data_IF_224143294370
#
_entry.id   IF_224143294370
#
_cell.length_a   1.000
_cell.length_b   1.000
_cell.length_c   1.000
_cell.angle_alpha   90.00
_cell.angle_beta   90.00
_cell.angle_gamma   90.00
#
_symmetry.space_group_name_H-M   'P 1'
#
loop_
_entity.id
_entity.type
_entity.pdbx_description
1 polymer ?
#
# COMPACT_ATOMS: atom_id res chain seq x y z
N UNK A 1 0.90 4.09 14.25
CA UNK A 1 -0.92 3.88 14.71
C UNK A 1 -1.36 4.17 12.85
N UNK A 2 -1.46 2.96 12.30
CA UNK A 2 -2.31 3.72 10.64
C UNK A 2 -3.51 3.73 10.88
N UNK A 3 -4.00 4.96 10.23
CA UNK A 3 -5.52 5.43 10.56
C UNK A 3 -5.57 5.09 9.37
N UNK A 4 -6.70 3.42 9.31
CA UNK A 4 -7.17 2.34 8.32
C UNK A 4 -8.59 3.39 8.72
N UNK A 5 -9.29 4.28 7.34
CA UNK A 5 -10.59 4.70 7.04
C UNK A 5 -11.26 3.99 6.95
N UNK A 6 -11.27 2.38 6.12
CA UNK A 6 -11.66 1.50 6.09
C UNK A 6 -11.93 0.26 6.33
N UNK A 7 -12.56 -0.94 5.99
CA UNK A 7 -12.70 -2.14 7.25
C UNK A 7 -11.62 -3.28 6.30
N UNK A 8 -10.68 -2.97 5.74
CA UNK A 8 -9.13 -3.10 5.07
C UNK A 8 -8.61 -3.56 6.12
N UNK A 9 -8.32 -4.63 6.52
CA UNK A 9 -6.75 -5.02 7.01
C UNK A 9 -6.00 -5.17 6.68
N UNK A 10 -4.74 -4.05 6.45
CA UNK A 10 -3.29 -3.92 6.01
C UNK A 10 -2.26 -4.75 6.19
N UNK A 11 -1.94 -6.22 6.26
CA UNK A 11 -0.58 -6.64 6.03
C UNK A 11 0.09 -6.22 5.15
N UNK A 12 1.69 -6.42 5.50
CA UNK A 12 2.78 -5.84 4.33
C UNK A 12 3.98 -6.31 4.39
N UNK A 13 4.45 -7.15 3.53
CA UNK A 13 5.82 -7.19 3.20
C UNK A 13 6.63 -6.69 2.70
N UNK A 14 8.69 -5.87 3.39
CA UNK A 14 8.83 -5.81 2.71
C UNK A 14 10.41 -6.53 2.20
N UNK A 15 10.92 -6.56 0.85
CA UNK A 15 11.95 -7.03 0.65
C UNK A 15 12.52 -6.16 -0.44
N UNK A 16 14.00 -5.90 -0.09
CA UNK A 16 14.76 -5.47 -1.12
C UNK A 16 15.44 -6.65 -2.14
N UNK A 17 15.08 -6.17 -3.45
CA UNK A 17 15.79 -6.79 -4.19
C UNK A 17 16.28 -6.00 -5.01
N UNK A 18 18.04 -6.68 -5.28
CA UNK A 18 19.57 -6.47 -6.09
C UNK A 18 18.47 -7.02 -7.53
N UNK A 19 18.39 -5.37 -8.00
CA UNK A 19 18.23 -5.29 -9.79
C UNK A 19 19.31 -5.29 -10.95
N UNK A 20 19.37 -5.74 -11.82
CA UNK A 20 20.69 -5.23 -12.88
C UNK A 20 20.81 -3.89 -13.13
N UNK A 21 19.88 -2.40 -12.84
CA UNK A 21 20.70 -1.66 -12.19
C UNK A 21 20.39 -0.71 -11.42
N UNK A 22 20.33 -1.71 -10.23
CA UNK A 22 20.23 -1.08 -8.81
C UNK A 22 19.81 -1.76 -7.64
N UNK A 23 19.32 -1.71 -6.44
CA UNK A 23 18.61 -2.05 -5.61
C UNK A 23 17.44 -1.25 -5.71
N UNK A 24 16.66 -2.18 -5.69
CA UNK A 24 14.88 -1.69 -5.91
C UNK A 24 14.08 -1.82 -4.20
N UNK A 25 13.00 -1.27 -4.02
CA UNK A 25 12.58 -1.60 -2.97
C UNK A 25 11.53 -2.37 -3.05
N UNK A 26 10.30 -3.74 -2.70
CA UNK A 26 9.28 -3.97 -2.79
C UNK A 26 8.89 -3.91 -1.74
N UNK A 27 6.99 -3.18 -1.52
CA UNK A 27 6.58 -3.29 -1.06
C UNK A 27 5.21 -4.06 -1.43
N UNK A 28 5.12 -5.51 -0.66
CA UNK A 28 3.82 -6.08 -1.25
C UNK A 28 2.80 -5.88 0.24
N UNK A 29 1.44 -5.48 -0.32
CA UNK A 29 1.03 -5.44 0.73
C UNK A 29 -0.78 -6.01 0.67
N UNK A 30 -0.64 -6.84 1.40
CA UNK A 30 -2.19 -7.46 1.32
C UNK A 30 -3.17 -6.94 1.96
N UNK A 31 -4.48 -6.62 1.36
CA UNK A 31 -5.62 -6.04 2.19
C UNK A 31 -6.12 -7.11 1.99
N UNK A 32 -6.65 -7.38 3.37
CA UNK A 32 -7.97 -8.23 3.69
C UNK A 32 -9.22 -7.40 4.24
N UNK A 33 -10.25 -7.96 3.58
CA UNK A 33 -11.58 -7.55 3.91
C UNK A 33 -12.29 -8.20 5.14
N UNK A 34 -12.01 -7.57 6.52
CA UNK A 34 -12.53 -7.85 7.70
C UNK A 34 -13.64 -7.19 7.93
N UNK A 35 -14.30 -6.47 7.35
CA UNK A 35 -15.75 -6.07 7.21
C UNK A 35 -17.07 -7.30 7.31
N UNK A 36 -18.05 -6.60 7.43
CA UNK A 36 -19.24 -7.25 7.54
C UNK A 36 -19.65 -7.22 5.81
N UNK A 37 -19.36 -6.72 5.53
CA UNK A 37 -19.82 -6.24 3.50
C UNK A 37 -18.81 -6.42 2.76
N UNK A 38 -18.99 -7.04 1.42
CA UNK A 38 -18.11 -7.03 0.51
C UNK A 38 -17.56 -5.72 -0.21
N UNK A 39 -16.24 -5.31 -0.26
CA UNK A 39 -15.86 -4.19 -1.47
C UNK A 39 -16.17 -3.85 -2.28
N UNK A 40 -17.01 -3.47 -3.44
CA UNK A 40 -17.19 -3.09 -4.50
C UNK A 40 -16.38 -2.60 -5.50
N UNK A 41 -15.87 -2.92 -6.87
CA UNK A 41 -15.06 -1.79 -7.48
C UNK A 41 -15.92 -0.63 -7.85
N UNK A 42 -17.19 -0.20 -7.52
CA UNK A 42 -17.63 1.03 -7.34
C UNK A 42 -17.34 1.73 -6.45
N UNK A 43 -17.66 3.37 -6.76
CA UNK A 43 -16.97 4.13 -5.55
C UNK A 43 -18.23 4.31 -4.61
N UNK A 44 -17.54 4.93 -3.10
CA UNK A 44 -16.33 5.13 -2.85
C UNK A 44 -15.18 3.54 -2.82
N UNK A 45 -14.29 3.01 -3.68
CA UNK A 45 -13.51 2.64 -3.38
C UNK A 45 -11.99 2.54 -2.61
N UNK A 46 -11.46 1.30 -1.99
CA UNK A 46 -10.27 1.65 -0.90
C UNK A 46 -9.10 2.16 -1.81
N UNK A 47 -8.16 2.98 -1.53
CA UNK A 47 -7.35 3.25 -2.27
C UNK A 47 -5.84 3.48 -0.78
N UNK A 48 -5.06 2.68 -1.03
CA UNK A 48 -3.89 2.06 -0.27
C UNK A 48 -2.87 2.93 -0.88
N UNK A 49 -2.29 3.81 -0.02
CA UNK A 49 -1.23 4.47 -0.03
C UNK A 49 -0.17 4.24 0.55
N UNK A 50 0.99 4.02 -0.02
CA UNK A 50 2.22 3.68 0.33
C UNK A 50 3.13 4.97 0.53
N UNK A 51 3.84 5.51 1.77
CA UNK A 51 4.34 6.73 1.27
C UNK A 51 5.61 6.35 2.08
N UNK A 52 7.12 6.81 1.29
CA UNK A 52 8.24 6.64 1.34
C UNK A 52 8.85 7.68 2.23
N UNK A 53 9.67 7.52 3.35
CA UNK A 53 10.32 8.70 3.82
C UNK A 53 12.16 8.39 4.19
N UNK A 54 12.00 9.91 4.11
CA UNK A 54 13.93 9.84 4.54
C UNK A 54 14.24 9.53 6.26
N UNK A 55 15.02 9.35 6.80
CA UNK A 55 15.50 9.89 7.62
C UNK A 55 15.08 10.62 8.69
N UNK A 56 15.32 12.15 7.82
CA UNK A 56 14.61 13.40 8.30
C UNK A 56 13.13 13.39 8.21
N UNK A 57 12.21 12.13 7.65
CA UNK A 57 10.76 12.49 7.94
C UNK A 57 10.30 13.01 6.34
N UNK A 58 11.18 13.86 5.56
CA UNK A 58 10.54 14.15 4.43
C UNK A 58 10.05 12.70 3.36
N UNK A 59 9.15 13.23 2.41
CA UNK A 59 8.80 12.65 1.61
C UNK A 59 9.86 12.47 0.05
N UNK A 60 10.43 10.90 -0.14
CA UNK A 60 11.22 10.50 -0.90
C UNK A 60 9.59 10.46 -2.25
N UNK A 61 8.89 9.37 -1.85
CA UNK A 61 8.17 9.15 -2.87
C UNK A 61 6.71 8.34 -2.25
N UNK A 62 5.96 8.36 -3.07
CA UNK A 62 4.63 8.35 -2.44
C UNK A 62 4.02 7.52 -3.67
N UNK A 63 3.40 6.27 -3.34
CA UNK A 63 2.64 5.72 -4.29
C UNK A 63 1.50 5.27 -3.96
N UNK A 64 0.31 5.27 -4.65
CA UNK A 64 -1.15 4.99 -4.38
C UNK A 64 -1.97 4.04 -5.11
N UNK A 65 -2.26 2.83 -5.06
CA UNK A 65 -2.94 1.84 -5.78
C UNK A 65 -4.62 2.03 -4.89
N UNK A 66 -5.73 2.07 -6.17
CA UNK A 66 -6.65 1.42 -5.66
C UNK A 66 -7.12 0.40 -5.85
N UNK A 67 -7.74 -0.25 -4.97
CA UNK A 67 -8.62 -1.82 -5.03
C UNK A 67 -9.71 -1.34 -6.20
N UNK A 68 -9.07 -2.19 -7.39
CA UNK A 68 -10.21 -1.77 -8.72
C UNK A 68 -11.14 -3.43 -8.70
N UNK A 69 -10.19 -4.67 -7.82
CA UNK A 69 -10.68 -5.98 -7.98
C UNK A 69 -12.01 -5.75 -6.85
N UNK A 70 -12.98 -6.55 -6.69
CA UNK A 70 -14.29 -6.74 -5.78
C UNK A 70 -13.32 -7.37 -4.32
N UNK A 71 -13.41 -7.47 -3.57
CA UNK A 71 -12.90 -7.75 -2.06
C UNK A 71 -14.00 -8.53 -1.31
N UNK A 72 -14.36 -10.23 -1.30
CA UNK A 72 -15.80 -10.21 0.03
C UNK A 72 -15.19 -10.30 1.21
N UNK A 73 -15.80 -10.41 2.04
CA UNK A 73 -15.79 -10.69 3.31
C UNK A 73 -14.81 -11.89 3.87
N UNK A 74 -13.93 -11.29 4.23
CA UNK A 74 -12.56 -12.40 4.89
C UNK A 74 -11.94 -12.78 2.95
N UNK A 75 -12.06 -12.24 2.40
CA UNK A 75 -11.00 -12.11 0.99
C UNK A 75 -9.86 -11.74 1.53
N UNK A 76 -8.97 -11.73 0.80
CA UNK A 76 -7.62 -11.06 0.04
C UNK A 76 -7.50 -10.54 -0.73
N UNK A 77 -6.63 -9.25 -1.35
CA UNK A 77 -5.93 -9.09 -2.45
C UNK A 77 -4.36 -8.58 -2.40
N UNK A 78 -3.80 -8.67 -3.20
CA UNK A 78 -2.19 -8.10 -2.82
C UNK A 78 -1.83 -6.94 -3.87
N UNK A 79 -1.39 -6.20 -3.03
CA UNK A 79 -0.75 -4.73 -3.97
C UNK A 79 0.83 -4.72 -3.88
N UNK A 80 1.39 -4.65 -4.88
CA UNK A 80 2.74 -4.60 -5.25
C UNK A 80 2.99 -2.88 -5.53
N UNK A 81 3.92 -2.55 -4.42
CA UNK A 81 4.58 -1.07 -4.62
C UNK A 81 6.16 -1.24 -4.59
N UNK A 82 6.47 -1.37 -5.88
CA UNK A 82 7.78 -0.92 -6.50
C UNK A 82 8.17 0.23 -6.52
N UNK A 83 9.86 0.39 -5.82
CA UNK A 83 10.54 1.88 -5.68
C UNK A 83 11.28 1.68 -6.46
N UNK A 84 11.95 2.21 -7.72
CA UNK A 84 12.77 2.06 -8.47
C UNK A 84 13.63 2.80 -8.44
N UNK A 85 13.93 3.76 -7.14
CA UNK A 85 14.73 4.87 -6.87
C UNK A 85 15.85 4.17 -5.68
N UNK A 86 16.90 5.04 -5.18
CA UNK A 86 18.37 4.52 -4.63
C UNK A 86 17.59 4.15 -2.80
N UNK A 87 17.29 3.05 -2.64
CA UNK A 87 16.78 2.77 -1.27
C UNK A 87 17.82 2.92 -0.16
N UNK A 88 18.71 4.02 -0.65
CA UNK A 88 19.36 4.09 0.73
C UNK A 88 18.85 5.50 1.01
N UNK A 89 18.05 6.07 0.05
CA UNK A 89 17.54 7.41 0.61
C UNK A 89 16.16 7.50 1.17
N UNK A 90 15.81 6.45 2.12
CA UNK A 90 14.47 5.55 2.43
C UNK A 90 14.86 5.09 3.77
N UNK A 91 14.44 5.99 4.55
CA UNK A 91 14.35 5.08 6.26
C UNK A 91 13.41 4.24 6.65
N UNK A 92 12.21 4.75 6.12
CA UNK A 92 10.91 4.50 6.73
C UNK A 92 9.61 4.08 5.69
N UNK A 93 8.57 3.77 5.64
CA UNK A 93 7.46 4.06 5.01
C UNK A 93 6.03 3.59 5.30
N UNK A 94 5.43 4.70 5.51
CA UNK A 94 3.97 4.42 5.82
C UNK A 94 3.29 4.24 5.06
N UNK A 95 1.87 3.43 5.03
CA UNK A 95 0.48 2.56 4.49
C UNK A 95 -0.23 3.59 5.34
N UNK A 96 -0.79 4.00 4.37
CA UNK A 96 -2.64 4.61 4.99
C UNK A 96 -3.69 3.74 3.58
N UNK A 97 -4.69 3.49 4.23
CA UNK A 97 -5.99 3.63 4.06
C UNK A 97 -7.34 4.19 4.06
N UNK A 98 -7.82 4.74 2.31
CA UNK A 98 -8.52 5.62 2.59
C UNK A 98 -9.72 5.62 1.46
N UNK A 99 -10.97 6.00 1.65
CA UNK A 99 -12.04 5.54 0.74
C UNK A 99 -11.71 7.10 -0.47
N UNK A 100 -11.44 6.77 -1.63
CA UNK A 100 -12.28 7.61 -2.75
C UNK A 100 -13.01 7.49 -3.12
N UNK A 101 -13.98 8.94 -2.92
CA UNK A 101 -14.87 8.86 -3.77
C UNK A 101 -14.54 9.80 -5.37
N UNK A 102 -15.41 9.29 -6.62
CA UNK A 102 -14.31 9.95 -7.90
C UNK A 102 -14.44 11.50 -7.88
#
# INVERSE_FOLDING_TARGET
>A
MSTNETPLVLSHDYAVQATYSGTQIAVEVTAENDGDESITADPPVPRVVCTFLSDTGERVYQAGRTLVEPVGVGESTTLEFALGIDVDAVARYELRCKWVEE
#
